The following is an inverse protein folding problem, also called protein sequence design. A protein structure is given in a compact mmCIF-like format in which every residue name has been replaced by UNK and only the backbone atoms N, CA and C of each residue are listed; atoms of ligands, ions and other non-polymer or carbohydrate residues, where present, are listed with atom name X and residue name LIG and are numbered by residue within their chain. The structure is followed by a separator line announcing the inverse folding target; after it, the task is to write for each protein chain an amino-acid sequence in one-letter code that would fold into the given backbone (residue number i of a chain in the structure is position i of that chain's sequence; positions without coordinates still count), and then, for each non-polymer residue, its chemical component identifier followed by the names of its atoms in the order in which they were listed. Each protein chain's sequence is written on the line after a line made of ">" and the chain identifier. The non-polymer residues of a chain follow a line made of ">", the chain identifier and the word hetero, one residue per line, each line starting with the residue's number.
data_IF_961002872981
#
_entry.id   IF_961002872981
#
_cell.length_a   1.000
_cell.length_b   1.000
_cell.length_c   1.000
_cell.angle_alpha   90.00
_cell.angle_beta   90.00
_cell.angle_gamma   90.00
#
_symmetry.space_group_name_H-M   'P 1'
#
loop_
_entity.id
_entity.type
_entity.pdbx_description
1 polymer ?
#
# COMPACT_ATOMS: atom_id res chain seq x y z
N UNK A 1 16.05 -41.43 88.02
CA UNK A 1 17.39 -41.22 87.15
C UNK A 1 17.17 -42.06 85.90
N UNK A 2 17.72 -41.32 84.89
CA UNK A 2 17.74 -41.85 83.26
C UNK A 2 18.77 -42.76 83.65
N UNK A 3 18.46 -43.79 83.03
CA UNK A 3 19.62 -45.05 82.72
C UNK A 3 20.54 -44.60 81.72
N UNK A 4 21.87 -45.08 82.21
CA UNK A 4 23.00 -44.71 81.14
C UNK A 4 22.73 -45.28 79.60
N UNK A 5 22.05 -47.02 79.81
CA UNK A 5 21.39 -47.62 78.71
C UNK A 5 20.17 -46.68 78.10
N UNK A 6 19.41 -45.99 78.60
CA UNK A 6 18.10 -44.94 77.76
C UNK A 6 19.05 -44.00 76.77
N UNK A 7 19.87 -43.40 77.59
CA UNK A 7 20.82 -42.50 77.01
C UNK A 7 21.55 -43.07 75.57
N UNK A 8 21.80 -44.26 75.78
CA UNK A 8 22.83 -44.87 74.86
C UNK A 8 22.30 -45.56 73.96
N UNK A 9 20.95 -45.71 73.64
CA UNK A 9 19.72 -46.29 73.07
C UNK A 9 18.75 -44.85 72.46
N UNK A 10 18.83 -44.29 72.88
CA UNK A 10 18.54 -42.28 72.21
C UNK A 10 19.60 -42.02 71.33
N UNK A 11 20.82 -42.22 71.58
CA UNK A 11 21.73 -41.72 70.71
C UNK A 11 21.92 -42.67 69.53
N UNK A 12 21.86 -44.02 69.83
CA UNK A 12 21.82 -45.05 68.71
C UNK A 12 20.60 -44.55 68.15
N UNK A 13 19.45 -44.38 68.16
CA UNK A 13 18.43 -44.35 67.57
C UNK A 13 18.61 -43.15 66.33
N UNK A 14 18.82 -41.83 67.09
CA UNK A 14 19.45 -40.59 66.80
C UNK A 14 20.24 -41.08 65.38
N UNK A 15 21.53 -41.60 65.69
CA UNK A 15 22.60 -41.90 64.95
C UNK A 15 22.23 -42.71 63.94
N UNK A 16 21.22 -43.73 63.68
CA UNK A 16 20.54 -44.66 62.91
C UNK A 16 19.68 -43.60 61.90
N UNK A 17 18.51 -42.69 62.92
CA UNK A 17 17.67 -41.88 61.97
C UNK A 17 18.61 -40.02 60.95
N UNK A 18 19.83 -40.04 61.50
CA UNK A 18 20.52 -39.25 60.66
C UNK A 18 21.47 -39.90 59.49
N UNK A 19 21.71 -41.49 59.90
CA UNK A 19 22.28 -41.61 58.68
C UNK A 19 21.27 -42.22 57.46
N UNK A 20 19.97 -42.44 58.09
CA UNK A 20 18.78 -42.81 57.10
C UNK A 20 18.48 -41.17 56.47
N UNK A 21 18.33 -40.11 56.70
CA UNK A 21 18.34 -38.62 56.67
C UNK A 21 19.21 -38.38 55.53
N UNK A 22 20.46 -39.01 55.86
CA UNK A 22 22.04 -38.44 54.90
C UNK A 22 21.93 -39.45 53.84
N UNK A 23 20.85 -40.72 53.90
CA UNK A 23 20.86 -41.77 53.05
C UNK A 23 19.80 -41.19 51.94
N UNK A 24 18.95 -40.16 52.52
CA UNK A 24 18.08 -39.53 51.70
C UNK A 24 18.92 -38.66 50.79
N UNK A 25 19.06 -37.80 51.36
CA UNK A 25 19.72 -36.64 50.52
C UNK A 25 20.97 -37.41 49.92
N UNK A 26 21.49 -37.56 50.00
CA UNK A 26 22.51 -38.07 48.92
C UNK A 26 22.11 -39.38 47.67
N UNK A 27 20.70 -39.49 47.96
CA UNK A 27 20.14 -40.31 46.44
C UNK A 27 18.93 -39.00 46.32
N UNK A 28 18.80 -38.08 46.62
CA UNK A 28 18.19 -37.48 45.74
C UNK A 28 19.18 -36.58 44.46
N UNK A 29 18.76 -36.82 43.32
CA UNK A 29 19.93 -36.53 42.70
C UNK A 29 20.30 -35.15 42.19
N UNK A 30 21.42 -34.68 42.19
CA UNK A 30 21.55 -32.84 41.80
C UNK A 30 20.96 -32.53 40.64
N UNK A 31 20.65 -33.59 39.78
CA UNK A 31 19.89 -33.26 38.43
C UNK A 31 18.19 -32.79 39.17
N UNK A 32 17.92 -32.73 40.75
CA UNK A 32 16.65 -32.60 40.98
C UNK A 32 16.47 -30.98 40.98
N UNK A 33 17.60 -30.36 41.19
CA UNK A 33 17.75 -28.91 41.85
C UNK A 33 17.75 -27.86 40.91
N UNK A 34 18.36 -28.47 39.44
CA UNK A 34 18.59 -27.49 38.12
C UNK A 34 18.22 -27.19 37.09
N UNK A 35 17.78 -28.27 36.35
CA UNK A 35 17.98 -28.21 35.02
C UNK A 35 16.64 -27.29 34.29
N UNK A 36 15.25 -27.60 34.44
CA UNK A 36 14.48 -26.85 33.74
C UNK A 36 14.52 -25.54 33.53
N UNK A 37 14.80 -24.88 34.39
CA UNK A 37 14.64 -23.10 34.76
C UNK A 37 15.85 -22.85 32.97
N UNK A 38 16.58 -23.16 33.34
CA UNK A 38 18.11 -22.82 32.37
C UNK A 38 17.73 -23.36 31.07
N UNK A 39 16.74 -24.14 30.60
CA UNK A 39 16.79 -24.64 29.39
C UNK A 39 15.72 -23.83 28.76
N UNK A 40 14.66 -23.86 29.70
CA UNK A 40 13.11 -22.53 29.76
C UNK A 40 13.80 -21.71 29.13
N UNK A 41 14.81 -20.77 29.91
CA UNK A 41 15.46 -19.23 29.75
C UNK A 41 15.93 -19.78 28.23
N UNK A 42 16.76 -20.50 27.88
CA UNK A 42 17.45 -20.34 26.90
C UNK A 42 16.41 -20.20 25.12
N UNK A 43 15.56 -21.86 25.73
CA UNK A 43 14.16 -21.38 24.83
C UNK A 43 13.68 -20.31 24.08
N UNK A 44 13.23 -19.47 25.46
CA UNK A 44 12.89 -18.35 25.44
C UNK A 44 13.45 -17.09 24.69
N UNK A 45 14.91 -17.29 25.11
CA UNK A 45 16.08 -16.16 24.32
C UNK A 45 15.70 -15.94 23.02
N UNK A 46 16.17 -17.58 22.67
CA UNK A 46 15.70 -17.95 21.33
C UNK A 46 14.72 -17.41 20.42
N UNK A 47 13.57 -17.53 21.00
CA UNK A 47 12.42 -17.11 20.69
C UNK A 47 12.28 -15.83 20.35
N UNK A 48 12.81 -14.73 21.50
CA UNK A 48 13.21 -13.12 21.64
C UNK A 48 13.96 -12.73 20.66
N UNK A 49 14.75 -13.58 20.46
CA UNK A 49 15.56 -13.00 19.17
C UNK A 49 14.90 -12.92 17.97
N UNK A 50 14.71 -14.36 17.88
CA UNK A 50 13.51 -15.07 16.52
C UNK A 50 12.71 -13.69 16.30
N UNK A 51 11.65 -13.38 17.28
CA UNK A 51 10.76 -12.20 17.12
C UNK A 51 10.86 -10.73 17.05
N UNK A 52 12.29 -10.67 17.96
CA UNK A 52 13.56 -9.29 17.20
C UNK A 52 13.45 -9.43 16.19
N UNK A 53 14.10 -10.46 15.32
CA UNK A 53 14.51 -10.39 14.13
C UNK A 53 13.37 -10.29 13.09
N UNK A 54 12.04 -10.92 13.37
CA UNK A 54 10.92 -10.29 12.42
C UNK A 54 10.36 -9.03 12.65
N UNK A 55 10.46 -8.48 13.77
CA UNK A 55 9.85 -6.95 14.22
C UNK A 55 11.08 -6.40 13.39
N UNK A 56 11.90 -6.45 13.29
CA UNK A 56 13.51 -5.30 12.30
C UNK A 56 13.11 -5.41 10.96
N UNK A 57 12.62 -6.98 10.44
CA UNK A 57 12.31 -7.25 9.07
C UNK A 57 11.14 -6.42 8.73
N UNK A 58 10.12 -6.54 9.32
CA UNK A 58 8.35 -5.74 9.39
C UNK A 58 8.89 -4.16 9.28
N UNK A 59 9.67 -3.35 10.07
CA UNK A 59 10.13 -2.13 10.43
C UNK A 59 10.57 -1.65 9.20
N UNK A 60 11.96 -2.71 9.02
CA UNK A 60 12.36 -2.41 7.48
C UNK A 60 11.58 -2.25 6.01
N UNK A 61 10.77 -3.66 6.08
CA UNK A 61 9.28 -3.53 4.91
C UNK A 61 8.56 -2.32 5.24
N UNK A 62 8.21 -1.83 6.28
CA UNK A 62 7.17 -0.60 6.34
C UNK A 62 7.72 0.99 6.10
N UNK A 63 9.26 0.88 6.37
CA UNK A 63 9.88 2.10 6.08
C UNK A 63 9.97 1.83 4.88
N UNK A 64 10.27 1.30 3.70
CA UNK A 64 10.27 0.90 2.26
C UNK A 64 9.02 0.95 1.74
N UNK A 65 7.79 0.64 2.23
CA UNK A 65 6.82 0.58 1.29
C UNK A 65 6.51 1.56 1.69
N UNK A 66 6.21 2.34 2.72
CA UNK A 66 5.21 3.48 3.25
C UNK A 66 5.85 4.53 2.19
N UNK A 67 6.80 5.18 2.15
CA UNK A 67 7.41 5.85 1.04
C UNK A 67 6.76 5.89 -0.20
N UNK A 68 7.13 4.50 -1.01
CA UNK A 68 6.80 3.83 -2.02
C UNK A 68 5.36 3.97 -2.42
N UNK A 69 4.33 3.93 -1.26
CA UNK A 69 3.18 3.98 -1.24
C UNK A 69 2.76 5.71 -1.71
N UNK A 70 3.25 6.73 -0.66
CA UNK A 70 3.04 7.89 -0.50
C UNK A 70 3.48 8.53 -2.23
N UNK A 71 4.39 8.03 -2.82
CA UNK A 71 5.33 8.61 -4.20
C UNK A 71 4.23 8.24 -4.65
N UNK A 72 3.35 6.87 -5.36
CA UNK A 72 2.51 6.24 -5.96
C UNK A 72 1.41 7.04 -6.11
N UNK A 73 0.56 7.52 -4.59
CA UNK A 73 -0.23 8.52 -4.83
C UNK A 73 -0.54 9.69 -4.86
N UNK A 74 0.96 10.39 -4.95
CA UNK A 74 1.34 11.89 -5.80
C UNK A 74 1.11 11.35 -7.38
N UNK A 75 2.09 10.53 -7.76
CA UNK A 75 1.74 10.27 -8.79
C UNK A 75 0.35 10.06 -9.85
N UNK A 76 -0.25 9.34 -9.06
CA UNK A 76 -2.10 9.49 -9.59
C UNK A 76 -2.95 10.88 -9.46
N UNK A 77 -2.34 11.11 -8.18
CA UNK A 77 -2.99 12.58 -7.95
C UNK A 77 -2.78 13.35 -9.12
N UNK A 78 -1.31 13.82 -9.01
CA UNK A 78 -0.75 14.75 -10.59
C UNK A 78 -1.10 14.40 -11.78
N UNK A 79 -1.59 12.80 -12.08
CA UNK A 79 -2.08 12.83 -13.42
C UNK A 79 -3.51 13.07 -13.27
N UNK A 80 -4.22 13.09 -12.02
CA UNK A 80 -5.52 12.90 -12.12
C UNK A 80 -5.67 14.72 -12.33
N UNK A 81 -4.94 15.26 -11.97
CA UNK A 81 -5.35 16.72 -11.66
C UNK A 81 -5.11 17.62 -13.11
N UNK A 82 -3.81 16.90 -14.16
CA UNK A 82 -3.86 17.52 -15.53
C UNK A 82 -5.07 16.76 -16.24
N UNK A 83 -5.63 15.75 -16.20
CA UNK A 83 -7.01 15.36 -16.86
C UNK A 83 -8.00 16.08 -16.24
N UNK A 84 -7.95 16.15 -15.00
CA UNK A 84 -9.58 17.37 -14.40
C UNK A 84 -9.18 18.68 -15.54
N UNK A 85 -7.83 18.89 -15.28
CA UNK A 85 -8.02 20.45 -16.47
C UNK A 85 -8.15 20.65 -17.50
N UNK A 86 -7.74 19.66 -18.15
CA UNK A 86 -7.96 19.30 -19.48
C UNK A 86 -9.54 19.18 -20.33
N UNK A 87 -10.20 18.65 -18.58
CA UNK A 87 -11.70 18.16 -19.17
C UNK A 87 -12.48 19.56 -18.70
N UNK A 88 -12.12 19.72 -17.89
CA UNK A 88 -13.10 21.36 -17.46
C UNK A 88 -12.46 22.40 -18.67
N UNK A 89 -11.64 22.41 -19.18
CA UNK A 89 -10.89 22.77 -20.32
C UNK A 89 -11.65 22.62 -21.59
N UNK A 90 -12.04 21.49 -21.69
CA UNK A 90 -12.35 20.67 -22.57
C UNK A 90 -14.00 21.61 -23.00
N UNK A 91 -14.48 21.08 -21.86
CA UNK A 91 -15.92 21.51 -21.55
C UNK A 91 -16.54 22.79 -21.93
N UNK A 92 -15.21 23.80 -21.17
CA UNK A 92 -15.81 25.02 -21.51
C UNK A 92 -15.54 25.47 -22.61
N UNK A 93 -14.87 24.91 -23.69
CA UNK A 93 -14.37 25.51 -25.11
C UNK A 93 -16.08 24.86 -25.78
N UNK A 94 -16.22 24.02 -25.75
CA UNK A 94 -17.15 22.79 -26.22
C UNK A 94 -18.63 24.18 -26.05
N UNK A 95 -18.50 24.41 -24.43
CA UNK A 95 -20.02 25.73 -24.13
C UNK A 95 -19.65 27.03 -24.88
N UNK A 96 -18.55 27.15 -24.60
CA UNK A 96 -18.29 28.97 -25.55
C UNK A 96 -18.31 28.41 -27.03
N UNK A 97 -18.23 27.22 -27.80
CA UNK A 97 -18.14 27.24 -29.05
C UNK A 97 -19.62 27.31 -29.68
N UNK A 98 -20.49 26.46 -29.31
CA UNK A 98 -22.15 26.41 -28.61
C UNK A 98 -22.96 27.83 -28.52
N UNK A 99 -22.16 28.20 -28.14
CA UNK A 99 -22.92 29.81 -27.96
C UNK A 99 -22.49 30.99 -29.02
N UNK A 100 -21.34 31.01 -29.41
CA UNK A 100 -20.62 31.42 -30.16
C UNK A 100 -19.35 30.92 -31.17
N UNK A 101 -19.44 30.45 -32.07
CA UNK A 101 -18.82 29.38 -33.21
C UNK A 101 -17.15 30.29 -32.91
N UNK A 102 -16.22 30.05 -33.10
CA UNK A 102 -14.85 30.99 -32.94
C UNK A 102 -14.24 31.09 -34.37
N UNK A 103 -13.78 32.41 -34.34
CA UNK A 103 -12.80 32.11 -35.98
C UNK A 103 -11.61 31.04 -35.92
N UNK A 104 -11.19 30.80 -36.94
CA UNK A 104 -10.42 29.78 -37.54
C UNK A 104 -9.03 29.51 -36.68
N UNK A 105 -8.74 30.79 -36.61
CA UNK A 105 -7.61 31.45 -35.33
C UNK A 105 -7.54 30.38 -34.07
N UNK A 106 -8.64 31.26 -33.24
CA UNK A 106 -8.57 30.88 -31.88
C UNK A 106 -8.88 29.45 -31.48
N UNK A 107 -9.53 28.45 -32.59
CA UNK A 107 -9.86 27.38 -32.47
C UNK A 107 -8.45 26.41 -32.74
N UNK A 108 -7.43 27.04 -33.52
CA UNK A 108 -6.10 26.15 -34.01
C UNK A 108 -5.48 26.52 -32.88
N UNK A 109 -5.26 27.51 -31.89
CA UNK A 109 -4.62 27.70 -30.84
C UNK A 109 -5.19 26.78 -29.88
N UNK A 110 -6.09 26.38 -29.41
CA UNK A 110 -7.10 25.53 -28.71
C UNK A 110 -6.38 24.30 -29.30
N UNK A 111 -6.70 23.77 -30.22
CA UNK A 111 -6.67 22.04 -30.32
C UNK A 111 -5.24 22.22 -30.16
N UNK A 112 -4.00 22.78 -30.23
CA UNK A 112 -2.66 23.18 -29.88
C UNK A 112 -2.69 22.77 -28.69
N UNK A 113 -3.37 23.62 -28.03
CA UNK A 113 -3.28 23.64 -26.50
C UNK A 113 -3.51 22.11 -26.02
N UNK A 114 -4.92 21.88 -26.79
CA UNK A 114 -4.82 20.19 -26.05
C UNK A 114 -3.75 19.46 -26.21
N UNK A 115 -3.20 19.28 -27.19
CA UNK A 115 -2.16 18.78 -28.48
C UNK A 115 -0.39 18.36 -26.77
N UNK A 116 -0.84 19.74 -26.41
CA UNK A 116 0.16 19.76 -25.15
C UNK A 116 -0.18 18.94 -24.04
N UNK A 117 -1.24 19.38 -23.26
CA UNK A 117 -2.12 18.77 -22.19
C UNK A 117 -2.25 16.87 -22.20
N UNK A 118 -2.37 17.13 -23.85
CA UNK A 118 -2.44 15.25 -24.26
C UNK A 118 -1.48 15.11 -24.03
N UNK A 119 -0.42 15.27 -24.51
CA UNK A 119 1.20 14.93 -24.83
C UNK A 119 1.76 14.91 -23.29
N UNK A 120 1.38 15.98 -22.12
CA UNK A 120 1.62 15.92 -20.88
C UNK A 120 1.01 14.71 -20.02
N UNK A 121 -0.27 14.81 -20.04
CA UNK A 121 -0.46 13.36 -19.34
C UNK A 121 -0.23 11.79 -20.00
N UNK A 122 -0.27 12.00 -21.29
CA UNK A 122 0.08 10.88 -21.85
C UNK A 122 1.65 9.97 -21.10
N UNK A 123 2.66 11.54 -20.68
CA UNK A 123 3.82 11.39 -20.11
C UNK A 123 3.92 10.86 -18.88
N UNK A 124 3.25 11.62 -17.69
CA UNK A 124 2.69 11.05 -16.49
C UNK A 124 1.62 9.38 -16.55
N UNK A 125 1.10 9.51 -16.88
CA UNK A 125 0.65 8.08 -17.35
C UNK A 125 1.54 6.88 -17.47
N UNK A 126 2.22 7.17 -18.76
CA UNK A 126 3.40 6.22 -18.86
C UNK A 126 4.35 5.89 -18.09
N UNK A 127 4.46 6.91 -17.39
CA UNK A 127 5.90 7.04 -15.62
C UNK A 127 4.89 6.29 -14.85
N UNK A 128 3.56 5.49 -14.50
CA UNK A 128 2.83 4.89 -13.39
C UNK A 128 3.50 3.86 -13.13
N UNK A 129 3.69 3.88 -12.16
CA UNK A 129 4.27 2.24 -11.39
C UNK A 129 3.07 1.56 -11.70
N UNK A 130 3.25 0.32 -12.05
CA UNK A 130 2.44 -1.19 -12.20
C UNK A 130 1.24 -1.01 -12.02
N UNK A 131 0.59 -0.63 -12.39
CA UNK A 131 -0.74 -0.22 -13.00
C UNK A 131 -1.55 -1.94 -13.22
N UNK A 132 -2.33 -2.31 -12.83
CA UNK A 132 -2.89 -3.40 -13.84
C UNK A 132 -2.94 -3.64 -15.03
N UNK A 133 -2.45 -4.85 -15.65
CA UNK A 133 -2.19 -4.92 -16.89
C UNK A 133 -3.78 -4.39 -17.73
N UNK A 134 -4.47 -4.83 -17.53
CA UNK A 134 -6.06 -4.42 -17.82
C UNK A 134 -6.19 -2.83 -17.62
N UNK A 135 -6.13 -2.16 -16.64
CA UNK A 135 -6.24 -0.93 -15.98
C UNK A 135 -5.50 0.16 -17.11
N UNK A 136 -4.10 -0.40 -17.18
CA UNK A 136 -3.00 0.56 -18.29
C UNK A 136 -3.87 -0.07 -19.65
N UNK A 137 -3.99 -0.94 -19.60
CA UNK A 137 -5.23 -1.72 -20.99
C UNK A 137 -6.05 -0.16 -21.25
N UNK A 138 -6.91 -0.16 -20.27
CA UNK A 138 -7.95 0.77 -20.52
C UNK A 138 -7.43 2.09 -20.82
N UNK A 139 -6.91 2.46 -19.80
CA UNK A 139 -6.00 4.03 -19.51
C UNK A 139 -5.40 4.78 -21.06
N UNK A 140 -4.88 3.17 -21.41
CA UNK A 140 -3.83 3.69 -22.77
C UNK A 140 -4.90 3.77 -23.98
N UNK A 141 -5.89 2.98 -23.84
CA UNK A 141 -7.27 2.59 -25.49
C UNK A 141 -7.96 4.11 -24.89
N UNK A 142 -7.94 4.70 -24.25
CA UNK A 142 -8.86 5.93 -23.75
C UNK A 142 -7.83 6.94 -24.33
N UNK A 143 -6.25 7.05 -23.88
CA UNK A 143 -5.23 8.30 -24.20
C UNK A 143 -5.45 7.86 -26.19
N UNK A 144 -5.64 6.71 -26.26
CA UNK A 144 -5.57 6.52 -27.86
C UNK A 144 -6.50 7.29 -29.03
N UNK A 145 -7.96 7.30 -28.17
CA UNK A 145 -9.34 7.80 -28.56
C UNK A 145 -9.29 9.04 -28.28
N UNK A 146 -8.44 10.02 -27.35
CA UNK A 146 -8.22 11.48 -26.87
C UNK A 146 -7.48 12.06 -27.97
N UNK A 147 -6.21 11.33 -28.21
CA UNK A 147 -5.23 11.15 -29.64
C UNK A 147 -6.32 11.70 -30.93
N UNK A 148 -7.05 10.42 -31.34
CA UNK A 148 -7.75 10.27 -32.45
C UNK A 148 -8.42 11.42 -32.91
N UNK A 149 -9.75 12.04 -31.52
CA UNK A 149 -10.13 12.44 -31.67
C UNK A 149 -9.58 14.74 -31.88
N UNK A 150 -8.21 14.59 -31.17
CA UNK A 150 -7.28 15.65 -31.57
C UNK A 150 -6.89 15.63 -32.69
N UNK A 151 -6.46 14.74 -33.63
CA UNK A 151 -6.25 14.84 -34.85
C UNK A 151 -7.47 14.43 -35.99
N UNK A 152 -8.56 14.37 -35.43
CA UNK A 152 -9.60 15.28 -36.03
C UNK A 152 -10.36 16.02 -35.73
N UNK A 153 -10.08 16.64 -35.03
CA UNK A 153 -10.01 18.61 -34.37
C UNK A 153 -9.32 19.16 -35.63
N UNK A 154 -8.03 18.89 -36.00
CA UNK A 154 -7.10 19.26 -36.63
C UNK A 154 -7.36 19.23 -38.15
N UNK A 155 -8.43 17.91 -38.37
CA UNK A 155 -7.94 17.50 -39.71
C UNK A 155 -9.54 17.82 -40.56
N UNK A 156 -10.85 18.57 -39.55
CA UNK A 156 -11.70 18.97 -40.10
C UNK A 156 -12.41 19.78 -40.30
N UNK A 157 -12.90 20.93 -41.28
CA UNK A 157 -13.38 22.22 -41.29
C UNK A 157 -13.71 22.69 -39.94
N UNK A 158 -12.84 23.48 -39.68
CA UNK A 158 -12.75 24.35 -38.22
C UNK A 158 -13.86 25.49 -38.51
N UNK A 159 -14.80 25.39 -39.69
CA UNK A 159 -15.78 26.32 -39.95
C UNK A 159 -17.44 25.41 -39.99
N UNK A 160 -17.03 24.09 -40.02
CA UNK A 160 -18.12 23.26 -39.15
C UNK A 160 -18.43 22.99 -38.24
N UNK A 161 -19.18 24.06 -37.19
CA UNK A 161 -19.33 23.92 -36.03
C UNK A 161 -19.75 22.39 -35.13
N UNK A 162 -20.65 22.08 -36.09
CA UNK A 162 -21.11 20.59 -35.30
C UNK A 162 -20.48 19.37 -35.21
N UNK A 163 -19.21 19.52 -36.31
CA UNK A 163 -18.21 18.59 -36.21
C UNK A 163 -17.68 18.86 -34.99
N UNK A 164 -17.16 20.15 -34.91
CA UNK A 164 -16.10 21.07 -33.95
C UNK A 164 -17.12 20.17 -32.41
N UNK A 165 -18.01 20.63 -32.08
CA UNK A 165 -18.45 20.47 -31.10
C UNK A 165 -18.52 18.82 -30.81
N UNK A 166 -18.88 18.32 -31.75
CA UNK A 166 -19.47 16.63 -31.37
C UNK A 166 -17.51 15.80 -31.21
N UNK A 167 -17.23 16.52 -31.81
CA UNK A 167 -15.13 15.83 -31.57
C UNK A 167 -15.19 16.71 -29.89
N UNK A 168 -15.38 17.93 -29.22
CA UNK A 168 -15.08 18.09 -28.18
C UNK A 168 -15.68 17.78 -27.32
N UNK A 169 -17.05 17.18 -27.31
CA UNK A 169 -18.11 16.23 -26.52
C UNK A 169 -17.21 14.95 -26.26
N UNK A 170 -17.00 14.35 -27.40
CA UNK A 170 -16.45 13.32 -27.20
C UNK A 170 -14.98 13.16 -27.31
N UNK A 171 -14.09 14.22 -26.79
CA UNK A 171 -12.65 14.23 -25.97
C UNK A 171 -13.24 14.00 -24.62
N UNK A 172 -14.20 15.09 -24.27
CA UNK A 172 -14.68 15.20 -22.97
C UNK A 172 -14.66 13.91 -22.17
N UNK A 173 -15.94 12.84 -23.17
CA UNK A 173 -16.35 11.91 -22.26
C UNK A 173 -14.65 10.89 -22.42
N UNK A 174 -13.75 11.03 -22.99
CA UNK A 174 -12.55 10.23 -23.01
C UNK A 174 -11.39 10.67 -21.46
N UNK A 175 -11.93 12.16 -21.71
CA UNK A 175 -10.96 12.41 -19.86
C UNK A 175 -11.59 12.27 -18.90
N UNK A 176 -13.03 12.29 -18.97
CA UNK A 176 -14.40 11.99 -18.01
C UNK A 176 -14.44 10.40 -17.86
N UNK A 177 -13.63 9.32 -18.38
CA UNK A 177 -13.29 7.78 -18.54
C UNK A 177 -12.06 7.89 -17.99
N UNK A 178 -10.93 8.62 -18.40
CA UNK A 178 -9.88 8.64 -17.92
C UNK A 178 -9.58 8.72 -16.15
N UNK A 179 -10.46 10.03 -16.36
CA UNK A 179 -10.63 10.17 -14.87
C UNK A 179 -11.11 9.18 -14.20
N UNK A 180 -12.34 8.51 -14.08
CA UNK A 180 -13.05 7.43 -13.57
C UNK A 180 -12.04 6.33 -13.29
N UNK A 181 -11.09 6.16 -14.42
CA UNK A 181 -9.77 4.52 -14.08
C UNK A 181 -9.17 5.06 -12.97
N UNK A 182 -8.79 6.28 -13.18
CA UNK A 182 -7.33 6.13 -12.12
C UNK A 182 -8.01 6.48 -10.63
N UNK A 183 -9.27 7.36 -10.47
CA UNK A 183 -10.13 7.34 -9.62
C UNK A 183 -10.50 6.26 -8.83
N UNK A 184 -10.85 4.86 -9.86
CA UNK A 184 -10.96 3.69 -9.34
C UNK A 184 -9.94 3.15 -8.97
N UNK A 185 -8.66 3.34 -9.74
CA UNK A 185 -7.78 2.60 -8.92
C UNK A 185 -6.58 3.54 -7.53
N UNK A 186 -6.83 4.62 -7.38
CA UNK A 186 -6.75 5.46 -6.52
C UNK A 186 -7.23 5.05 -4.97
N UNK A 187 -8.78 4.91 -5.32
CA UNK A 187 -9.85 4.78 -4.18
C UNK A 187 -9.10 2.93 -3.37
N UNK A 188 -9.11 1.94 -4.86
CA UNK A 188 -9.08 0.41 -4.22
C UNK A 188 -7.17 0.31 -3.57
N UNK A 189 -6.53 1.66 -4.08
CA UNK A 189 -5.21 1.60 -3.22
C UNK A 189 -5.17 1.74 -2.26
N UNK A 190 -5.94 3.53 -1.73
CA UNK A 190 -6.42 3.44 -0.28
C UNK A 190 -7.20 2.81 0.28
N UNK A 191 -7.95 1.63 -0.19
CA UNK A 191 -8.69 1.04 0.64
C UNK A 191 -7.93 -0.46 1.31
N UNK A 192 -6.87 -0.43 0.09
CA UNK A 192 -6.09 -1.46 0.78
C UNK A 192 -5.43 -1.08 1.90
N UNK A 193 -4.89 0.32 1.89
CA UNK A 193 -3.73 0.26 2.95
C UNK A 193 -4.59 0.95 3.91
N UNK A 194 -5.76 0.81 4.17
CA UNK A 194 -6.66 1.05 5.51
C UNK A 194 -7.91 -0.04 5.56
N UNK A 195 -7.88 -1.27 5.68
CA UNK A 195 -8.66 -2.07 5.59
C UNK A 195 -9.80 -2.34 6.81
N UNK A 196 -9.77 -1.41 7.69
CA UNK A 196 -10.99 -1.26 8.94
C UNK A 196 -11.62 0.06 8.73
N UNK A 197 -11.84 0.28 7.69
CA UNK A 197 -12.83 1.67 7.91
C UNK A 197 -13.73 1.40 6.57
N UNK A 198 -14.07 0.06 6.37
CA UNK A 198 -15.17 -1.13 5.68
C UNK A 198 -16.11 -1.92 6.85
N UNK A 199 -16.05 -1.44 7.99
CA UNK A 199 -17.03 -1.95 9.70
C UNK A 199 -17.72 -0.75 9.82
N UNK A 200 -18.59 -0.72 9.64
CA UNK A 200 -19.72 -0.01 9.26
C UNK A 200 -21.15 -0.25 8.65
#
# INVERSE_FOLDING_TARGET
>A
MIGVSEIVELVGSLSSGLGEIRACCDRIPSSFFLPAAKRNVEVINLRLETLNGQVASLRSEINTSFPEICELIYLYSDATSDISSALAITNKVAELFELAPFDRGYMRIFISQIQQDYSRIRAKVNSLPNSDIAERGSLITVLNNSRDCIRDMHSSDVGNAEIQIRLLNSLSTQYSDALSILSDFLNRTLLRLNPHTCRE
#
